data_IF_749777143643
#
_entry.id   IF_749777143643
#
_cell.length_a   1.000
_cell.length_b   1.000
_cell.length_c   1.000
_cell.angle_alpha   90.00
_cell.angle_beta   90.00
_cell.angle_gamma   90.00
#
_symmetry.space_group_name_H-M   'P 1'
#
loop_
_entity.id
_entity.type
_entity.pdbx_description
1 polymer ?
2 polymer ?
3 non-polymer ?
4 non-polymer ?
5 water ?
#
# COMPACT_ATOMS: atom_id res chain seq x y z
N UNK A 1 19.42 3.24 10.31
CA UNK A 1 18.78 4.26 11.09
C UNK A 1 17.73 3.59 11.90
N UNK A 2 17.32 4.23 12.95
CA UNK A 2 16.33 3.60 13.81
C UNK A 2 15.30 4.58 14.34
N UNK A 3 14.04 4.17 14.30
CA UNK A 3 12.96 4.99 14.82
C UNK A 3 12.41 4.27 16.03
N UNK A 4 12.63 4.84 17.21
CA UNK A 4 12.15 4.23 18.45
C UNK A 4 10.66 4.51 18.67
N UNK A 5 9.98 3.61 19.38
CA UNK A 5 8.56 3.73 19.66
C UNK A 5 7.78 3.94 18.35
N UNK A 6 8.09 3.11 17.36
CA UNK A 6 7.45 3.39 16.04
C UNK A 6 6.12 2.64 16.04
N UNK A 7 5.23 2.96 15.07
CA UNK A 7 3.96 2.24 15.01
C UNK A 7 4.34 0.76 14.89
N UNK A 8 3.58 -0.13 15.51
CA UNK A 8 3.93 -1.54 15.48
C UNK A 8 4.20 -2.10 14.08
N UNK A 9 3.45 -1.64 13.08
CA UNK A 9 3.64 -2.13 11.72
C UNK A 9 5.02 -1.88 11.14
N UNK A 10 5.56 -0.70 11.38
CA UNK A 10 6.89 -0.37 10.88
C UNK A 10 7.93 -1.25 11.58
N UNK A 11 7.78 -1.42 12.88
CA UNK A 11 8.71 -2.25 13.63
C UNK A 11 8.68 -3.69 13.14
N UNK A 12 7.48 -4.20 12.87
CA UNK A 12 7.29 -5.56 12.41
C UNK A 12 7.96 -5.90 11.09
N UNK A 13 7.91 -5.00 10.13
CA UNK A 13 8.51 -5.27 8.83
C UNK A 13 10.03 -5.15 8.84
N UNK A 14 10.58 -4.76 9.99
CA UNK A 14 12.03 -4.65 10.12
C UNK A 14 12.50 -5.61 11.22
N UNK A 15 11.65 -6.57 11.54
CA UNK A 15 12.00 -7.64 12.48
C UNK A 15 11.57 -9.04 12.07
N UNK A 16 12.21 -10.06 12.62
CA UNK A 16 11.89 -11.45 12.31
C UNK A 16 10.92 -12.00 13.35
N UNK A 17 10.64 -11.19 14.36
CA UNK A 17 9.73 -11.57 15.43
C UNK A 17 8.79 -10.43 15.81
N UNK A 18 7.59 -10.77 16.32
CA UNK A 18 6.60 -9.76 16.73
C UNK A 18 7.01 -9.17 18.06
N UNK A 19 6.34 -8.11 18.49
CA UNK A 19 6.62 -7.51 19.78
C UNK A 19 7.70 -6.45 19.93
N UNK A 20 8.39 -6.08 18.85
CA UNK A 20 9.42 -5.04 18.95
C UNK A 20 8.78 -3.67 18.71
N UNK A 21 9.50 -2.61 19.05
CA UNK A 21 8.96 -1.26 18.89
C UNK A 21 9.88 -0.30 18.14
N UNK A 22 10.99 -0.81 17.63
CA UNK A 22 11.94 0.01 16.89
C UNK A 22 11.91 -0.36 15.41
N UNK A 23 11.86 0.66 14.55
CA UNK A 23 11.86 0.44 13.11
C UNK A 23 13.25 0.71 12.56
N UNK A 24 13.92 -0.35 12.11
CA UNK A 24 15.27 -0.23 11.55
C UNK A 24 15.19 -0.13 10.04
N UNK A 25 15.87 0.85 9.48
CA UNK A 25 15.86 1.04 8.04
C UNK A 25 17.10 1.78 7.56
N UNK A 26 17.42 1.64 6.29
CA UNK A 26 18.55 2.33 5.70
C UNK A 26 18.19 3.78 5.45
N UNK A 27 19.11 4.68 5.79
CA UNK A 27 18.92 6.12 5.63
C UNK A 27 18.45 6.58 4.27
N UNK A 28 18.76 5.85 3.20
CA UNK A 28 18.32 6.25 1.87
C UNK A 28 16.80 6.47 1.87
N UNK A 29 16.09 5.61 2.60
CA UNK A 29 14.65 5.71 2.77
C UNK A 29 13.76 5.97 1.55
N UNK A 30 14.01 5.30 0.43
CA UNK A 30 13.18 5.49 -0.73
C UNK A 30 13.38 6.74 -1.54
N UNK A 31 14.41 7.49 -1.21
CA UNK A 31 14.72 8.73 -1.92
C UNK A 31 15.04 8.44 -3.37
N UNK A 32 14.39 9.17 -4.29
CA UNK A 32 14.63 8.95 -5.70
C UNK A 32 13.56 8.07 -6.33
N UNK A 33 12.70 7.49 -5.51
CA UNK A 33 11.60 6.66 -6.01
C UNK A 33 10.31 7.45 -5.89
N UNK A 34 9.27 7.01 -6.61
CA UNK A 34 8.00 7.71 -6.56
C UNK A 34 6.86 6.72 -6.34
N UNK A 35 5.89 7.12 -5.52
CA UNK A 35 4.76 6.27 -5.26
C UNK A 35 3.45 7.00 -5.51
N UNK A 36 2.64 6.46 -6.41
CA UNK A 36 1.33 7.03 -6.71
C UNK A 36 0.31 6.37 -5.79
N UNK A 37 -0.45 7.19 -5.07
CA UNK A 37 -1.48 6.68 -4.19
C UNK A 37 -2.80 6.97 -4.88
N UNK A 38 -3.41 5.92 -5.42
CA UNK A 38 -4.68 6.03 -6.14
C UNK A 38 -5.78 5.77 -5.13
N UNK A 39 -6.34 6.85 -4.60
CA UNK A 39 -7.35 6.75 -3.55
C UNK A 39 -8.24 7.99 -3.47
N UNK A 40 -8.62 8.40 -2.26
CA UNK A 40 -9.49 9.57 -2.10
C UNK A 40 -8.72 10.90 -2.16
N UNK A 41 -7.43 10.82 -2.46
CA UNK A 41 -6.60 12.00 -2.52
C UNK A 41 -5.63 12.02 -1.35
N UNK A 42 -4.85 13.09 -1.25
CA UNK A 42 -3.87 13.24 -0.17
C UNK A 42 -3.87 14.67 0.34
N UNK A 43 -3.93 14.86 1.65
CA UNK A 43 -3.86 16.21 2.20
C UNK A 43 -2.38 16.57 2.16
N UNK A 44 -1.94 17.04 1.00
CA UNK A 44 -0.53 17.39 0.78
C UNK A 44 0.08 18.40 1.75
N UNK A 45 -0.73 19.23 2.38
CA UNK A 45 -0.21 20.23 3.30
C UNK A 45 0.11 19.69 4.69
N UNK A 46 -0.18 18.41 4.92
CA UNK A 46 0.10 17.82 6.23
C UNK A 46 1.59 17.85 6.51
N UNK A 47 1.99 18.48 7.64
CA UNK A 47 3.40 18.59 8.04
C UNK A 47 4.19 17.30 7.91
N UNK A 48 3.52 16.18 8.15
CA UNK A 48 4.17 14.87 8.09
C UNK A 48 4.72 14.48 6.71
N UNK A 49 4.25 15.16 5.66
CA UNK A 49 4.74 14.87 4.31
C UNK A 49 5.94 15.72 3.93
N UNK A 50 6.22 16.72 4.76
CA UNK A 50 7.36 17.61 4.54
C UNK A 50 7.42 18.23 3.16
N UNK A 51 6.26 18.46 2.55
CA UNK A 51 6.34 18.87 1.13
C UNK A 51 6.70 17.86 0.06
N UNK A 52 6.79 16.59 0.44
CA UNK A 52 7.14 15.53 -0.50
C UNK A 52 5.91 14.93 -1.18
N UNK A 53 4.74 15.49 -0.88
CA UNK A 53 3.50 14.98 -1.45
C UNK A 53 2.75 16.01 -2.26
N UNK A 54 2.11 15.58 -3.33
CA UNK A 54 1.32 16.49 -4.15
C UNK A 54 0.27 15.80 -4.99
N UNK A 55 -0.85 16.47 -5.18
CA UNK A 55 -1.94 15.94 -5.98
C UNK A 55 -1.59 16.21 -7.43
N UNK A 56 -1.79 15.22 -8.29
CA UNK A 56 -1.47 15.43 -9.70
C UNK A 56 -2.71 15.25 -10.57
N UNK A 57 -3.78 14.69 -9.98
CA UNK A 57 -4.96 14.34 -10.76
C UNK A 57 -6.18 14.02 -9.91
N UNK A 58 -7.33 14.55 -10.33
CA UNK A 58 -8.59 14.29 -9.63
C UNK A 58 -9.69 14.05 -10.67
N UNK A 59 -10.67 13.20 -10.34
CA UNK A 59 -11.76 12.95 -11.26
C UNK A 59 -13.06 13.53 -10.72
N UNK A 60 -12.93 14.41 -9.73
CA UNK A 60 -14.08 15.06 -9.11
C UNK A 60 -13.90 16.57 -9.11
N UNK A 61 -14.83 17.28 -8.49
CA UNK A 61 -14.79 18.74 -8.42
C UNK A 61 -13.55 19.31 -7.77
N UNK A 62 -12.99 18.59 -6.81
CA UNK A 62 -11.81 19.04 -6.10
C UNK A 62 -10.76 17.95 -6.02
N UNK A 63 -9.53 18.32 -5.69
CA UNK A 63 -8.43 17.37 -5.57
C UNK A 63 -8.16 17.10 -4.09
N UNK A 64 -8.91 17.81 -3.26
CA UNK A 64 -8.83 17.71 -1.80
C UNK A 64 -9.36 16.37 -1.28
N UNK A 65 -8.70 15.83 -0.26
CA UNK A 65 -9.11 14.57 0.36
C UNK A 65 -10.13 14.93 1.45
N UNK A 66 -11.41 14.74 1.16
CA UNK A 66 -12.42 15.07 2.15
C UNK A 66 -12.83 13.83 2.93
N UNK A 67 -12.09 12.75 2.76
CA UNK A 67 -12.42 11.52 3.45
C UNK A 67 -11.39 11.15 4.52
N UNK A 68 -10.13 11.07 4.12
CA UNK A 68 -9.08 10.72 5.06
C UNK A 68 -8.39 9.42 4.74
N UNK A 69 -9.11 8.52 4.06
CA UNK A 69 -8.58 7.22 3.70
C UNK A 69 -7.27 7.34 2.89
N UNK A 70 -7.30 8.16 1.83
CA UNK A 70 -6.12 8.33 1.01
C UNK A 70 -4.93 8.93 1.74
N UNK A 71 -5.21 9.87 2.64
CA UNK A 71 -4.14 10.52 3.40
C UNK A 71 -3.53 9.52 4.39
N UNK A 72 -4.37 8.61 4.90
CA UNK A 72 -3.90 7.60 5.84
C UNK A 72 -2.94 6.64 5.12
N UNK A 73 -3.34 6.13 3.97
CA UNK A 73 -2.51 5.21 3.20
C UNK A 73 -1.20 5.85 2.76
N UNK A 74 -1.29 7.07 2.23
CA UNK A 74 -0.09 7.79 1.78
C UNK A 74 0.91 7.94 2.94
N UNK A 75 0.38 8.18 4.14
CA UNK A 75 1.22 8.36 5.31
C UNK A 75 1.99 7.10 5.65
N UNK A 76 1.37 5.95 5.44
CA UNK A 76 2.03 4.68 5.73
C UNK A 76 3.12 4.43 4.69
N UNK A 77 2.92 4.98 3.49
CA UNK A 77 3.92 4.80 2.45
C UNK A 77 5.13 5.67 2.79
N UNK A 78 4.92 6.97 2.98
CA UNK A 78 6.04 7.84 3.25
C UNK A 78 5.93 9.09 4.10
N UNK A 79 5.16 9.06 5.19
CA UNK A 79 5.11 10.23 6.08
C UNK A 79 6.38 10.08 6.94
N UNK A 80 6.92 11.16 7.48
CA UNK A 80 8.14 11.02 8.27
C UNK A 80 7.99 10.10 9.49
N UNK A 81 6.88 10.20 10.21
CA UNK A 81 6.68 9.38 11.39
C UNK A 81 5.98 8.04 11.21
N UNK A 82 5.05 7.95 10.26
CA UNK A 82 4.28 6.73 10.06
C UNK A 82 4.59 5.97 8.78
N UNK A 83 5.55 6.45 8.02
CA UNK A 83 5.86 5.81 6.76
C UNK A 83 7.04 4.85 6.70
N UNK A 84 6.98 3.96 5.71
CA UNK A 84 8.01 2.97 5.46
C UNK A 84 9.18 3.61 4.73
N UNK A 85 8.89 4.33 3.65
CA UNK A 85 9.91 5.01 2.85
C UNK A 85 9.76 6.50 3.14
N UNK A 86 10.43 6.95 4.19
CA UNK A 86 10.34 8.32 4.68
C UNK A 86 10.82 9.44 3.77
N UNK A 87 11.51 9.11 2.67
CA UNK A 87 11.99 10.14 1.76
C UNK A 87 11.43 10.06 0.35
N UNK A 88 10.40 9.24 0.16
CA UNK A 88 9.97 8.96 -1.23
C UNK A 88 9.09 10.15 -1.62
N UNK A 89 8.81 10.27 -2.92
CA UNK A 89 7.96 11.33 -3.43
C UNK A 89 6.58 10.71 -3.61
N UNK A 90 5.54 11.39 -3.10
CA UNK A 90 4.18 10.86 -3.19
C UNK A 90 3.33 11.66 -4.16
N UNK A 91 2.56 10.95 -4.99
CA UNK A 91 1.68 11.58 -5.96
C UNK A 91 0.27 11.08 -5.73
N UNK A 92 -0.68 11.99 -5.58
CA UNK A 92 -2.04 11.59 -5.33
C UNK A 92 -2.92 11.63 -6.56
N UNK A 93 -3.70 10.57 -6.74
CA UNK A 93 -4.64 10.47 -7.84
C UNK A 93 -5.99 10.18 -7.18
N UNK A 94 -6.87 11.18 -7.18
CA UNK A 94 -8.18 11.04 -6.57
C UNK A 94 -9.17 10.34 -7.50
N UNK A 95 -9.37 9.05 -7.24
CA UNK A 95 -10.25 8.23 -8.06
C UNK A 95 -11.51 7.86 -7.27
N UNK A 96 -11.48 8.14 -5.96
CA UNK A 96 -12.61 7.85 -5.06
C UNK A 96 -13.17 9.17 -4.54
N UNK A 97 -14.48 9.24 -4.38
CA UNK A 97 -15.09 10.47 -3.87
C UNK A 97 -14.88 10.56 -2.37
N UNK A 98 -15.41 11.61 -1.76
CA UNK A 98 -15.22 11.80 -0.32
C UNK A 98 -15.98 10.84 0.57
N UNK A 99 -16.67 9.87 -0.03
CA UNK A 99 -17.39 8.86 0.73
C UNK A 99 -16.63 7.54 0.61
N UNK A 100 -15.53 7.57 -0.14
CA UNK A 100 -14.72 6.38 -0.33
C UNK A 100 -15.22 5.54 -1.47
N UNK A 101 -16.08 6.13 -2.30
CA UNK A 101 -16.69 5.45 -3.44
C UNK A 101 -16.11 5.88 -4.79
N UNK A 102 -16.22 4.99 -5.76
CA UNK A 102 -15.73 5.28 -7.10
C UNK A 102 -16.26 4.26 -8.09
N UNK A 103 -16.53 4.71 -9.31
CA UNK A 103 -17.01 3.80 -10.33
C UNK A 103 -15.81 3.12 -11.01
N UNK A 104 -16.03 1.90 -11.48
CA UNK A 104 -14.96 1.16 -12.13
C UNK A 104 -14.30 1.89 -13.30
N UNK A 105 -15.08 2.63 -14.08
CA UNK A 105 -14.52 3.37 -15.21
C UNK A 105 -13.56 4.44 -14.71
N UNK A 106 -13.89 5.08 -13.60
CA UNK A 106 -13.01 6.12 -13.08
C UNK A 106 -11.70 5.54 -12.55
N UNK A 107 -11.80 4.40 -11.87
CA UNK A 107 -10.65 3.72 -11.31
C UNK A 107 -9.70 3.26 -12.44
N UNK A 108 -10.28 2.76 -13.53
CA UNK A 108 -9.49 2.29 -14.66
C UNK A 108 -8.80 3.50 -15.30
N UNK A 109 -9.53 4.61 -15.42
CA UNK A 109 -8.94 5.81 -16.00
C UNK A 109 -7.77 6.28 -15.15
N UNK A 110 -7.91 6.14 -13.84
CA UNK A 110 -6.85 6.55 -12.95
C UNK A 110 -5.59 5.72 -13.13
N UNK A 111 -5.76 4.42 -13.37
CA UNK A 111 -4.61 3.54 -13.59
C UNK A 111 -3.89 3.86 -14.90
N UNK A 112 -4.64 4.11 -15.97
CA UNK A 112 -4.01 4.43 -17.24
C UNK A 112 -3.32 5.79 -17.15
N UNK A 113 -3.86 6.68 -16.33
CA UNK A 113 -3.26 7.99 -16.17
C UNK A 113 -1.86 7.84 -15.61
N UNK A 114 -1.73 7.04 -14.55
CA UNK A 114 -0.44 6.81 -13.91
C UNK A 114 0.55 6.19 -14.88
N UNK A 115 0.09 5.24 -15.69
CA UNK A 115 0.97 4.59 -16.66
C UNK A 115 1.64 5.61 -17.58
N UNK A 116 0.88 6.63 -17.96
CA UNK A 116 1.38 7.68 -18.85
C UNK A 116 2.11 8.81 -18.12
N UNK A 117 1.50 9.30 -17.03
CA UNK A 117 2.06 10.39 -16.24
C UNK A 117 3.47 10.14 -15.70
N UNK A 118 3.78 8.90 -15.31
CA UNK A 118 5.09 8.59 -14.76
C UNK A 118 6.22 8.99 -15.72
N UNK A 119 5.87 9.14 -17.00
CA UNK A 119 6.86 9.52 -17.99
C UNK A 119 7.21 11.02 -17.93
N UNK A 120 6.40 11.79 -17.21
CA UNK A 120 6.62 13.24 -17.05
C UNK A 120 7.33 13.54 -15.74
N UNK A 121 7.57 12.51 -14.93
CA UNK A 121 8.19 12.72 -13.63
C UNK A 121 9.62 12.21 -13.57
N UNK A 122 10.34 12.71 -12.58
CA UNK A 122 11.73 12.33 -12.36
C UNK A 122 11.77 11.37 -11.19
N UNK A 123 11.80 10.08 -11.50
CA UNK A 123 11.82 9.02 -10.50
C UNK A 123 12.92 8.06 -10.92
N UNK A 124 14.18 8.51 -10.80
CA UNK A 124 15.32 7.67 -11.19
C UNK A 124 15.36 6.28 -10.56
N UNK A 125 14.82 6.13 -9.36
CA UNK A 125 14.85 4.84 -8.69
C UNK A 125 13.65 3.94 -8.99
N UNK A 126 12.65 4.46 -9.68
CA UNK A 126 11.50 3.63 -9.99
C UNK A 126 10.15 4.16 -9.53
N UNK A 127 9.10 3.57 -10.06
CA UNK A 127 7.74 4.00 -9.75
C UNK A 127 6.89 2.87 -9.16
N UNK A 128 6.09 3.24 -8.16
CA UNK A 128 5.20 2.30 -7.49
C UNK A 128 3.80 2.89 -7.48
N UNK A 129 2.79 2.03 -7.45
CA UNK A 129 1.41 2.47 -7.40
C UNK A 129 0.73 1.66 -6.30
N UNK A 130 0.09 2.35 -5.37
CA UNK A 130 -0.58 1.69 -4.25
C UNK A 130 -2.09 1.83 -4.42
N UNK A 131 -2.78 0.70 -4.53
CA UNK A 131 -4.23 0.71 -4.69
C UNK A 131 -4.97 -0.02 -3.58
N UNK A 132 -5.35 0.72 -2.54
CA UNK A 132 -6.08 0.32 -1.39
C UNK A 132 -7.57 0.47 -1.69
N UNK A 133 -8.05 -0.31 -2.65
CA UNK A 133 -9.45 -0.27 -3.05
C UNK A 133 -9.78 -1.54 -3.83
N UNK A 134 -11.05 -1.71 -4.15
CA UNK A 134 -11.46 -2.88 -4.90
C UNK A 134 -12.94 -3.15 -4.77
N UNK A 135 -13.44 -4.09 -5.55
CA UNK A 135 -14.85 -4.44 -5.51
C UNK A 135 -15.01 -5.82 -6.10
N UNK A 136 -16.20 -6.14 -6.58
CA UNK A 136 -16.45 -7.45 -7.15
C UNK A 136 -15.61 -7.65 -8.40
N UNK A 137 -15.38 -8.91 -8.76
CA UNK A 137 -14.59 -9.24 -9.95
C UNK A 137 -15.04 -8.51 -11.21
N UNK A 138 -14.07 -8.13 -12.02
CA UNK A 138 -14.19 -7.36 -13.23
C UNK A 138 -12.93 -7.53 -14.07
N UNK A 139 -13.09 -8.04 -15.29
CA UNK A 139 -11.95 -8.40 -16.12
C UNK A 139 -11.35 -7.09 -16.63
N UNK A 140 -12.15 -6.04 -16.70
CA UNK A 140 -11.67 -4.74 -17.16
C UNK A 140 -10.79 -4.05 -16.12
N UNK A 141 -11.15 -4.20 -14.85
CA UNK A 141 -10.36 -3.58 -13.79
C UNK A 141 -9.05 -4.37 -13.67
N UNK A 142 -9.16 -5.69 -13.70
CA UNK A 142 -8.00 -6.55 -13.61
C UNK A 142 -7.03 -6.20 -14.73
N UNK A 143 -7.58 -6.03 -15.92
CA UNK A 143 -6.82 -5.71 -17.12
C UNK A 143 -6.11 -4.36 -17.01
N UNK A 144 -6.77 -3.39 -16.38
CA UNK A 144 -6.16 -2.08 -16.21
C UNK A 144 -4.95 -2.19 -15.28
N UNK A 145 -5.08 -3.04 -14.26
CA UNK A 145 -4.01 -3.24 -13.30
C UNK A 145 -2.83 -3.93 -13.97
N UNK A 146 -3.13 -4.90 -14.84
CA UNK A 146 -2.07 -5.61 -15.56
C UNK A 146 -1.32 -4.67 -16.50
N UNK A 147 -2.03 -3.73 -17.11
CA UNK A 147 -1.41 -2.77 -18.02
C UNK A 147 -0.44 -1.85 -17.24
N UNK A 148 -0.89 -1.34 -16.10
CA UNK A 148 -0.06 -0.46 -15.27
C UNK A 148 1.23 -1.19 -14.86
N UNK A 149 1.08 -2.43 -14.40
CA UNK A 149 2.23 -3.23 -13.98
C UNK A 149 3.17 -3.45 -15.17
N UNK A 150 2.58 -3.77 -16.31
CA UNK A 150 3.31 -4.01 -17.56
C UNK A 150 4.06 -2.77 -18.06
N UNK A 151 3.51 -1.59 -17.81
CA UNK A 151 4.16 -0.36 -18.28
C UNK A 151 5.40 -0.03 -17.46
N UNK A 152 5.68 -0.83 -16.43
CA UNK A 152 6.86 -0.58 -15.62
C UNK A 152 6.65 0.04 -14.24
N UNK A 153 5.47 -0.15 -13.68
CA UNK A 153 5.15 0.40 -12.37
C UNK A 153 4.89 -0.77 -11.42
N UNK A 154 5.46 -0.74 -10.22
CA UNK A 154 5.23 -1.83 -9.27
C UNK A 154 3.84 -1.59 -8.68
N UNK A 155 2.91 -2.47 -9.01
CA UNK A 155 1.53 -2.35 -8.56
C UNK A 155 1.18 -3.22 -7.35
N UNK A 156 0.77 -2.56 -6.26
CA UNK A 156 0.39 -3.24 -5.03
C UNK A 156 -1.10 -2.97 -4.80
N UNK A 157 -1.88 -4.04 -4.55
CA UNK A 157 -3.31 -3.88 -4.35
C UNK A 157 -3.80 -4.64 -3.11
N UNK A 158 -4.86 -4.12 -2.50
CA UNK A 158 -5.43 -4.74 -1.30
C UNK A 158 -6.17 -6.02 -1.66
N UNK A 159 -6.06 -7.04 -0.81
CA UNK A 159 -6.75 -8.29 -1.06
C UNK A 159 -8.25 -8.15 -0.85
N UNK A 160 -8.65 -7.24 0.06
CA UNK A 160 -10.07 -7.05 0.34
C UNK A 160 -10.40 -7.46 1.78
N UNK A 161 -11.46 -6.88 2.34
CA UNK A 161 -11.82 -7.14 3.72
C UNK A 161 -13.10 -7.96 3.88
N UNK A 162 -13.26 -9.03 3.10
CA UNK A 162 -14.47 -9.84 3.18
C UNK A 162 -14.26 -11.21 3.83
N UNK A 163 -13.05 -11.47 4.34
CA UNK A 163 -12.75 -12.78 4.94
C UNK A 163 -13.22 -13.87 3.98
N UNK A 164 -12.86 -13.69 2.71
CA UNK A 164 -13.23 -14.64 1.66
C UNK A 164 -12.06 -14.81 0.70
N UNK A 165 -12.23 -15.65 -0.32
CA UNK A 165 -11.18 -15.88 -1.30
C UNK A 165 -11.13 -14.67 -2.23
N UNK A 166 -9.97 -14.05 -2.35
CA UNK A 166 -9.80 -12.86 -3.18
C UNK A 166 -9.98 -13.08 -4.68
N UNK A 167 -10.32 -14.30 -5.12
CA UNK A 167 -10.56 -14.65 -6.49
C UNK A 167 -11.80 -13.95 -7.03
N UNK A 168 -12.67 -13.64 -6.18
CA UNK A 168 -13.85 -12.95 -6.57
C UNK A 168 -13.78 -11.42 -6.49
N UNK A 169 -12.59 -10.86 -6.37
CA UNK A 169 -12.43 -9.42 -6.24
C UNK A 169 -11.36 -8.85 -7.16
N UNK A 170 -11.56 -7.60 -7.57
CA UNK A 170 -10.61 -6.90 -8.43
C UNK A 170 -10.29 -5.52 -7.85
N UNK A 171 -9.08 -5.04 -8.08
CA UNK A 171 -8.09 -5.78 -8.88
C UNK A 171 -7.30 -6.85 -8.11
N UNK A 172 -7.75 -7.18 -6.91
CA UNK A 172 -7.07 -8.18 -6.10
C UNK A 172 -6.79 -9.49 -6.86
N UNK A 173 -7.71 -9.91 -7.70
CA UNK A 173 -7.55 -11.17 -8.42
C UNK A 173 -6.66 -11.16 -9.66
N UNK A 174 -6.11 -10.01 -10.02
CA UNK A 174 -5.20 -9.97 -11.17
C UNK A 174 -3.88 -10.60 -10.72
N UNK A 175 -3.49 -11.72 -11.33
CA UNK A 175 -2.26 -12.43 -10.97
C UNK A 175 -0.95 -11.68 -11.17
N UNK A 176 -0.88 -10.74 -12.11
CA UNK A 176 0.36 -10.03 -12.36
C UNK A 176 0.77 -8.92 -11.40
N UNK A 177 -0.13 -8.47 -10.54
CA UNK A 177 0.20 -7.39 -9.60
C UNK A 177 0.54 -7.97 -8.23
N UNK A 178 0.67 -7.14 -7.20
CA UNK A 178 1.01 -7.66 -5.87
C UNK A 178 -0.17 -7.52 -4.92
N UNK A 179 -0.85 -8.62 -4.68
CA UNK A 179 -2.03 -8.65 -3.81
C UNK A 179 -1.59 -8.83 -2.37
N UNK A 180 -1.93 -7.84 -1.55
CA UNK A 180 -1.54 -7.78 -0.15
C UNK A 180 -2.62 -8.14 0.87
N UNK A 181 -2.32 -9.13 1.72
CA UNK A 181 -3.24 -9.53 2.77
C UNK A 181 -2.90 -8.78 4.05
N UNK A 182 -3.77 -8.84 5.05
CA UNK A 182 -3.54 -8.13 6.31
C UNK A 182 -3.28 -9.04 7.51
N UNK A 183 -2.38 -8.60 8.40
CA UNK A 183 -2.05 -9.34 9.63
C UNK A 183 -2.15 -8.39 10.84
N UNK A 184 -2.28 -8.95 12.04
CA UNK A 184 -2.36 -8.11 13.24
C UNK A 184 -1.05 -8.18 14.03
N UNK A 185 -0.94 -7.38 15.09
CA UNK A 185 0.29 -7.33 15.86
C UNK A 185 0.73 -8.63 16.52
N UNK A 186 -0.15 -9.61 16.60
CA UNK A 186 0.20 -10.90 17.20
C UNK A 186 0.49 -11.95 16.13
N UNK A 187 0.75 -11.47 14.92
CA UNK A 187 1.05 -12.34 13.79
C UNK A 187 -0.09 -13.29 13.39
N UNK A 188 -1.32 -12.83 13.55
CA UNK A 188 -2.49 -13.59 13.15
C UNK A 188 -3.01 -12.92 11.89
N UNK A 189 -3.62 -13.68 10.98
CA UNK A 189 -4.21 -13.07 9.80
C UNK A 189 -5.29 -12.17 10.38
N UNK A 190 -5.45 -10.97 9.84
CA UNK A 190 -6.51 -10.08 10.34
C UNK A 190 -7.83 -10.79 10.08
N UNK A 191 -8.76 -10.70 11.04
CA UNK A 191 -10.04 -11.38 10.93
C UNK A 191 -10.86 -11.04 9.69
N UNK A 192 -10.65 -9.85 9.14
CA UNK A 192 -11.38 -9.42 7.95
C UNK A 192 -10.65 -9.69 6.63
N UNK A 193 -9.36 -10.02 6.72
CA UNK A 193 -8.56 -10.22 5.52
C UNK A 193 -8.95 -11.36 4.60
N UNK A 194 -9.02 -11.05 3.31
CA UNK A 194 -9.31 -12.08 2.33
C UNK A 194 -8.07 -12.95 2.27
N UNK A 195 -8.19 -14.09 1.60
CA UNK A 195 -7.07 -15.01 1.48
C UNK A 195 -7.17 -15.71 0.14
N UNK A 196 -6.39 -16.76 -0.06
CA UNK A 196 -6.46 -17.48 -1.31
C UNK A 196 -5.14 -17.58 -2.04
N UNK A 197 -5.12 -18.40 -3.09
CA UNK A 197 -3.92 -18.64 -3.86
C UNK A 197 -3.38 -17.40 -4.55
N UNK A 198 -4.26 -16.45 -4.86
CA UNK A 198 -3.82 -15.24 -5.55
C UNK A 198 -3.05 -14.25 -4.66
N UNK A 199 -3.11 -14.42 -3.34
CA UNK A 199 -2.36 -13.52 -2.47
C UNK A 199 -0.87 -13.75 -2.65
N UNK A 200 -0.09 -12.67 -2.62
CA UNK A 200 1.35 -12.75 -2.78
C UNK A 200 2.09 -12.57 -1.49
N UNK A 201 1.52 -11.77 -0.60
CA UNK A 201 2.20 -11.45 0.63
C UNK A 201 1.26 -10.79 1.64
N UNK A 202 1.67 -10.78 2.90
CA UNK A 202 0.88 -10.16 3.96
C UNK A 202 1.62 -8.95 4.53
N UNK A 203 0.87 -8.01 5.05
CA UNK A 203 1.47 -6.83 5.65
C UNK A 203 0.65 -6.41 6.85
N UNK A 204 1.21 -5.60 7.76
CA UNK A 204 0.47 -5.13 8.95
C UNK A 204 -0.79 -4.38 8.52
N UNK A 205 -1.96 -4.83 8.99
CA UNK A 205 -3.19 -4.17 8.60
C UNK A 205 -4.19 -3.86 9.70
N UNK A 206 -3.96 -4.37 10.91
CA UNK A 206 -4.87 -4.12 12.03
C UNK A 206 -4.32 -3.07 12.99
N UNK A 207 -5.14 -2.06 13.28
CA UNK A 207 -4.76 -0.97 14.18
C UNK A 207 -3.49 -0.25 13.73
N UNK A 208 -3.58 0.35 12.55
CA UNK A 208 -2.45 1.06 11.95
C UNK A 208 -2.55 2.56 12.15
N UNK A 209 -1.59 3.13 12.88
CA UNK A 209 -1.57 4.56 13.13
C UNK A 209 -0.94 5.27 11.94
N UNK A 210 -1.59 6.34 11.48
CA UNK A 210 -1.07 7.10 10.35
C UNK A 210 -1.73 8.46 10.28
N UNK A 211 -1.33 9.24 9.29
CA UNK A 211 -1.86 10.58 9.07
C UNK A 211 -3.34 10.61 8.70
N UNK A 212 -4.00 11.72 9.03
CA UNK A 212 -5.41 11.89 8.72
C UNK A 212 -5.63 13.35 8.31
N UNK A 213 -6.81 13.66 7.78
CA UNK A 213 -7.07 15.03 7.35
C UNK A 213 -7.24 15.98 8.52
N UNK A 214 -7.05 17.27 8.26
CA UNK A 214 -7.14 18.25 9.33
C UNK A 214 -5.82 18.29 10.08
N UNK A 215 -4.79 17.71 9.46
CA UNK A 215 -3.48 17.69 10.07
C UNK A 215 -3.40 16.81 11.30
N UNK A 216 -4.27 15.82 11.38
CA UNK A 216 -4.31 14.92 12.53
C UNK A 216 -3.74 13.52 12.24
N UNK A 217 -4.08 12.59 13.12
CA UNK A 217 -3.66 11.20 12.99
C UNK A 217 -4.77 10.33 13.55
N UNK A 218 -4.79 9.08 13.14
CA UNK A 218 -5.76 8.14 13.66
C UNK A 218 -5.43 6.72 13.25
N UNK A 219 -5.92 5.78 14.06
CA UNK A 219 -5.66 4.37 13.84
C UNK A 219 -6.89 3.68 13.26
N UNK A 220 -6.71 2.97 12.14
CA UNK A 220 -7.80 2.23 11.53
C UNK A 220 -7.26 0.88 11.05
N UNK A 221 -8.15 0.04 10.54
CA UNK A 221 -7.75 -1.30 10.09
C UNK A 221 -8.27 -1.68 8.72
N UNK A 222 -7.56 -2.59 8.07
CA UNK A 222 -7.97 -3.06 6.76
C UNK A 222 -6.82 -3.48 5.87
N UNK A 223 -7.12 -4.26 4.81
CA UNK A 223 -6.06 -4.65 3.88
C UNK A 223 -5.60 -3.37 3.19
N UNK A 224 -6.37 -2.30 3.33
CA UNK A 224 -6.03 -0.99 2.76
C UNK A 224 -4.83 -0.40 3.50
N UNK A 225 -4.71 -0.76 4.78
CA UNK A 225 -3.55 -0.45 5.62
C UNK A 225 -2.28 -1.22 5.24
N UNK A 226 -2.46 -2.52 4.97
CA UNK A 226 -1.39 -3.41 4.59
C UNK A 226 -0.72 -3.04 3.24
N UNK A 227 -1.52 -2.65 2.28
CA UNK A 227 -1.04 -2.38 0.94
C UNK A 227 0.01 -1.25 0.90
N UNK A 228 -0.20 -0.17 1.61
CA UNK A 228 0.86 0.84 1.58
C UNK A 228 2.17 0.43 2.26
N UNK A 229 2.11 -0.57 3.15
CA UNK A 229 3.32 -1.05 3.81
C UNK A 229 4.20 -1.73 2.76
N UNK A 230 3.56 -2.47 1.87
CA UNK A 230 4.26 -3.17 0.80
C UNK A 230 4.68 -2.21 -0.32
N UNK A 231 3.83 -1.25 -0.65
CA UNK A 231 4.16 -0.28 -1.69
C UNK A 231 5.38 0.49 -1.20
N UNK A 232 5.35 0.90 0.06
CA UNK A 232 6.45 1.64 0.63
C UNK A 232 7.71 0.80 0.69
N UNK A 233 7.58 -0.47 1.07
CA UNK A 233 8.74 -1.34 1.15
C UNK A 233 9.38 -1.52 -0.24
N UNK A 234 8.54 -1.64 -1.26
CA UNK A 234 9.03 -1.80 -2.62
C UNK A 234 9.85 -0.59 -3.04
N UNK A 235 9.33 0.60 -2.78
CA UNK A 235 10.03 1.83 -3.13
C UNK A 235 11.38 1.86 -2.42
N UNK A 236 11.36 1.44 -1.16
CA UNK A 236 12.56 1.39 -0.32
C UNK A 236 13.62 0.46 -0.91
N UNK A 237 13.20 -0.73 -1.35
CA UNK A 237 14.11 -1.71 -1.92
C UNK A 237 14.62 -1.31 -3.30
N UNK A 238 13.77 -0.64 -4.07
CA UNK A 238 14.14 -0.21 -5.41
C UNK A 238 15.21 0.85 -5.30
N UNK A 239 15.04 1.77 -4.36
CA UNK A 239 16.02 2.82 -4.12
C UNK A 239 17.36 2.19 -3.73
N UNK A 240 17.31 1.07 -3.02
CA UNK A 240 18.53 0.38 -2.59
C UNK A 240 19.14 -0.43 -3.74
N UNK A 241 18.42 -0.54 -4.85
CA UNK A 241 18.91 -1.29 -5.99
C UNK A 241 18.85 -2.80 -5.84
N UNK A 242 18.03 -3.26 -4.91
CA UNK A 242 17.89 -4.70 -4.66
C UNK A 242 16.95 -5.38 -5.66
N UNK A 243 16.00 -4.62 -6.19
CA UNK A 243 15.04 -5.17 -7.13
C UNK A 243 14.55 -4.10 -8.07
N UNK A 244 13.67 -4.49 -8.99
CA UNK A 244 13.10 -3.56 -9.96
C UNK A 244 11.60 -3.63 -9.82
N UNK A 245 10.90 -2.76 -10.54
CA UNK A 245 9.45 -2.72 -10.48
C UNK A 245 8.82 -4.02 -10.95
N UNK A 246 9.41 -4.62 -11.98
CA UNK A 246 8.89 -5.87 -12.53
C UNK A 246 9.03 -7.09 -11.60
N UNK A 247 10.04 -7.09 -10.75
CA UNK A 247 10.26 -8.22 -9.87
C UNK A 247 10.20 -7.93 -8.37
N UNK A 248 9.83 -6.72 -7.99
CA UNK A 248 9.75 -6.35 -6.58
C UNK A 248 8.87 -7.28 -5.74
N UNK A 249 7.64 -7.53 -6.19
CA UNK A 249 6.71 -8.38 -5.45
C UNK A 249 7.32 -9.74 -5.16
N UNK A 250 7.93 -10.32 -6.19
CA UNK A 250 8.57 -11.62 -6.12
C UNK A 250 9.76 -11.55 -5.16
N UNK A 251 10.57 -10.50 -5.27
CA UNK A 251 11.71 -10.33 -4.39
C UNK A 251 11.23 -10.24 -2.93
N UNK A 252 10.17 -9.47 -2.72
CA UNK A 252 9.62 -9.28 -1.38
C UNK A 252 9.14 -10.62 -0.80
N UNK A 253 8.54 -11.45 -1.64
CA UNK A 253 8.05 -12.75 -1.21
C UNK A 253 9.23 -13.67 -0.89
N UNK A 254 10.25 -13.66 -1.73
CA UNK A 254 11.44 -14.49 -1.53
C UNK A 254 12.17 -14.18 -0.23
N UNK A 255 12.18 -12.90 0.14
CA UNK A 255 12.90 -12.45 1.33
C UNK A 255 12.02 -12.21 2.54
N UNK A 256 10.76 -12.63 2.46
CA UNK A 256 9.83 -12.41 3.55
C UNK A 256 10.07 -13.35 4.72
N UNK A 257 9.37 -13.08 5.82
CA UNK A 257 9.43 -13.94 7.00
C UNK A 257 8.46 -15.08 6.63
N UNK A 258 8.95 -16.32 6.65
CA UNK A 258 8.13 -17.47 6.29
C UNK A 258 7.53 -18.20 7.47
N UNK A 259 6.28 -18.63 7.32
CA UNK A 259 5.60 -19.39 8.36
C UNK A 259 5.33 -18.77 9.72
N UNK A 260 5.53 -17.46 9.85
CA UNK A 260 5.31 -16.78 11.12
C UNK A 260 3.83 -16.49 11.44
N UNK A 261 2.96 -16.55 10.42
CA UNK A 261 1.55 -16.24 10.61
C UNK A 261 0.67 -17.41 10.99
N UNK A 262 -0.35 -17.13 11.79
CA UNK A 262 -1.30 -18.15 12.19
C UNK A 262 -2.67 -17.86 11.57
N UNK A 263 -3.52 -18.88 11.52
CA UNK A 263 -4.85 -18.76 10.97
C UNK A 263 -4.83 -18.42 9.47
N UNK A 264 -3.88 -19.02 8.77
CA UNK A 264 -3.71 -18.87 7.34
C UNK A 264 -4.30 -20.15 6.74
N UNK A 265 -5.33 -20.02 5.89
CA UNK A 265 -5.97 -21.19 5.29
C UNK A 265 -5.02 -21.93 4.35
N UNK A 266 -5.14 -23.26 4.32
CA UNK A 266 -4.30 -24.05 3.44
C UNK A 266 -4.48 -23.52 2.02
N UNK A 267 -3.37 -23.34 1.31
CA UNK A 267 -3.44 -22.82 -0.05
C UNK A 267 -3.11 -21.34 -0.15
N UNK A 268 -2.93 -20.71 0.98
CA UNK A 268 -2.60 -19.31 1.06
C UNK A 268 -1.16 -19.22 1.56
N UNK A 269 -0.38 -18.38 0.93
CA UNK A 269 0.99 -18.17 1.35
C UNK A 269 1.13 -17.63 2.75
N UNK A 270 2.06 -18.19 3.49
CA UNK A 270 2.46 -17.72 4.79
C UNK A 270 3.72 -16.86 4.71
N UNK A 271 3.60 -15.67 4.19
CA UNK A 271 4.75 -14.79 4.00
C UNK A 271 4.40 -13.39 4.51
N UNK A 272 5.31 -12.80 5.27
CA UNK A 272 5.11 -11.47 5.84
C UNK A 272 6.21 -10.54 5.36
N UNK A 273 5.82 -9.39 4.79
CA UNK A 273 6.79 -8.42 4.29
C UNK A 273 7.90 -8.13 5.30
N UNK A 274 9.13 -8.15 4.85
CA UNK A 274 10.28 -7.94 5.72
C UNK A 274 11.42 -7.24 4.95
N UNK A 275 12.00 -6.19 5.53
CA UNK A 275 13.05 -5.45 4.84
C UNK A 275 14.47 -6.00 4.94
N UNK A 276 14.67 -7.01 5.78
CA UNK A 276 15.98 -7.63 5.93
C UNK A 276 17.11 -6.65 6.24
N UNK A 277 16.80 -5.63 7.05
CA UNK A 277 17.81 -4.65 7.39
C UNK A 277 18.82 -5.21 8.37
N UNK A 278 20.09 -4.95 8.08
CA UNK A 278 21.19 -5.39 8.91
C UNK A 278 22.14 -4.18 8.97
N UNK A 279 22.32 -3.64 10.16
CA UNK A 279 23.16 -2.46 10.37
C UNK A 279 24.67 -2.72 10.34
N UNK B 1 -14.35 1.73 -5.95
CA UNK B 1 -14.73 1.14 -4.70
C UNK B 1 -15.26 -0.21 -4.97
N UNK B 2 -15.93 -0.68 -3.92
CA UNK B 2 -16.65 -1.93 -3.85
C UNK B 2 -16.09 -2.52 -2.57
N UNK B 3 -15.14 -1.79 -1.97
CA UNK B 3 -14.37 -2.22 -0.77
C UNK B 3 -14.80 -1.67 0.59
N UNK B 4 -13.87 -0.66 0.94
CA UNK B 4 -14.23 -0.06 2.20
C UNK B 4 -14.11 1.47 2.20
N UNK B 5 -13.60 1.88 3.37
CA UNK B 5 -13.70 3.20 3.90
C UNK B 5 -15.18 3.43 4.13
N UNK B 6 -15.65 3.26 5.36
CA UNK B 6 -16.98 3.74 5.76
C UNK B 6 -16.94 4.43 7.14
N UNK B 7 -15.95 4.07 7.94
CA UNK B 7 -15.70 4.56 9.34
C UNK B 7 -16.43 4.06 10.63
N UNK B 8 -17.17 2.95 10.57
CA UNK B 8 -17.55 2.27 11.82
C UNK B 8 -17.25 0.84 11.42
N UNK B 9 -16.27 0.19 12.08
CA UNK B 9 -15.55 -1.01 11.47
C UNK B 9 -16.11 -2.38 11.85
N UNK B 10 -15.53 -3.40 11.19
CA UNK B 10 -15.80 -4.83 11.32
C UNK B 10 -14.58 -5.67 10.85
X LIG C 1 0.44 -11.74 -7.97
X LIG D 1 -16.28 14.17 -4.02
X LIG D 1 -17.04 13.54 -3.03
X LIG D 1 -16.90 15.03 -4.94
X LIG D 1 -14.92 13.94 -4.08
#
# INVERSE_FOLDING_TARGET
>A
AAQTNAPWGLARISSTSPGTSTYYYDESAGQGSCVYVIDTGIEASHPEFEGRAQMVKTYYYSSRDGNGHGTHCAGTVGSRTYGVAKKTQLFGVKVLDDNGSGQYSTIIAGMDFVASDKNNRNCPKGVVASLSLGGGYSSSVNSAAARLQSSGVMVAVAAGNNNADARNYSPASEPSVCTVGASDRYDRRSSFSNYGSVLDIFGPGTDILSTWIGGSTRSISGTSMATPHVAGLAAYLMTLGKTTAASACRYIADTANKGDLSNIPFGTVNLLAYNNYQA
>B
KGEADALSLD
>C hetero
1 CA CA
>D hetero
1 NO3 N O1 O2 O3
#
